data_IF_838816686359
#
_entry.id   IF_838816686359
#
_cell.length_a   1.000
_cell.length_b   1.000
_cell.length_c   1.000
_cell.angle_alpha   90.00
_cell.angle_beta   90.00
_cell.angle_gamma   90.00
#
_symmetry.space_group_name_H-M   'P 1'
#
loop_
_entity.id
_entity.type
_entity.pdbx_description
1 polymer ?
#
# COMPACT_ATOMS: atom_id res chain seq x y z
N UNK A 1 11.66 32.25 19.34
CA UNK A 1 12.73 31.27 19.30
C UNK A 1 12.97 31.00 17.52
N UNK A 2 14.14 31.46 17.12
CA UNK A 2 14.23 30.90 15.40
C UNK A 2 14.49 29.75 15.42
N UNK A 3 13.55 29.26 14.33
CA UNK A 3 13.32 28.29 13.65
C UNK A 3 14.66 27.84 12.51
N UNK A 4 16.24 27.86 12.88
CA UNK A 4 16.74 27.66 11.47
C UNK A 4 16.17 26.63 10.29
N UNK A 5 15.79 27.20 9.18
CA UNK A 5 15.36 25.76 8.48
C UNK A 5 16.59 24.72 7.96
N UNK A 6 15.95 23.45 8.28
CA UNK A 6 16.83 22.60 7.85
C UNK A 6 17.18 22.56 6.83
N UNK A 7 18.53 22.86 6.38
CA UNK A 7 19.30 22.83 4.80
C UNK A 7 19.78 21.67 4.79
N UNK A 8 19.21 20.60 3.85
CA UNK A 8 19.59 19.73 3.77
C UNK A 8 20.09 19.64 2.61
N UNK A 9 21.78 20.40 2.79
CA UNK A 9 22.70 20.68 1.53
C UNK A 9 24.03 19.49 1.73
N UNK A 10 23.46 18.47 1.56
CA UNK A 10 24.63 17.42 1.22
C UNK A 10 24.71 17.43 -0.26
N UNK A 11 25.76 17.83 -1.25
CA UNK A 11 25.89 17.65 -2.37
C UNK A 11 25.91 16.49 -2.71
N UNK A 12 25.15 15.98 -3.75
CA UNK A 12 25.06 14.55 -4.16
C UNK A 12 26.29 14.12 -4.48
N UNK A 13 26.64 12.77 -3.66
CA UNK A 13 28.23 12.27 -4.36
C UNK A 13 27.73 11.98 -6.02
N UNK A 14 29.01 12.23 -6.82
CA UNK A 14 28.59 12.13 -8.13
C UNK A 14 28.07 11.22 -9.04
N UNK A 15 28.24 9.95 -7.81
CA UNK A 15 27.26 8.41 -8.23
C UNK A 15 26.81 7.87 -6.63
N UNK A 16 25.86 8.01 -5.97
CA UNK A 16 25.35 7.66 -5.41
C UNK A 16 25.25 5.77 -5.11
N UNK A 17 25.31 4.84 -3.93
CA UNK A 17 24.59 3.97 -3.81
C UNK A 17 23.23 4.16 -3.34
N UNK A 18 22.43 3.32 -4.07
CA UNK A 18 20.99 2.93 -3.59
C UNK A 18 20.90 1.33 -3.59
N UNK A 19 20.02 1.15 -1.73
CA UNK A 19 20.17 -0.22 -1.77
C UNK A 19 18.44 -0.59 -2.08
N UNK A 20 17.89 -1.10 -2.69
CA UNK A 20 16.92 -1.81 -3.19
C UNK A 20 16.49 -2.55 -2.27
N UNK A 21 15.20 -2.47 -1.43
CA UNK A 21 15.05 -3.31 -0.11
C UNK A 21 13.50 -3.84 -0.83
N UNK A 22 13.80 -5.36 -0.64
CA UNK A 22 12.76 -6.08 -1.16
C UNK A 22 12.07 -6.99 0.21
N UNK A 23 10.96 -6.72 0.53
CA UNK A 23 10.52 -7.92 1.60
C UNK A 23 9.95 -8.91 0.68
N UNK A 24 9.96 -9.94 1.02
CA UNK A 24 9.26 -11.42 -0.02
C UNK A 24 8.80 -12.34 1.39
N UNK A 25 7.81 -13.19 0.55
CA UNK A 25 7.62 -14.22 1.45
C UNK A 25 6.43 -15.14 1.07
N UNK A 26 6.61 -16.04 0.62
CA UNK A 26 5.90 -16.93 -0.81
C UNK A 26 5.54 -16.53 -2.12
N UNK A 27 6.59 -16.07 -2.62
CA UNK A 27 6.38 -15.28 -4.29
C UNK A 27 7.44 -15.49 -5.15
N UNK A 28 7.11 -17.02 -5.16
CA UNK A 28 7.82 -17.70 -6.18
C UNK A 28 7.13 -17.28 -7.55
N UNK A 29 6.09 -17.19 -7.98
CA UNK A 29 5.52 -16.55 -9.32
C UNK A 29 5.80 -15.47 -9.48
N UNK A 30 6.13 -14.66 -8.49
CA UNK A 30 6.37 -13.07 -9.01
C UNK A 30 8.17 -12.66 -8.91
N UNK A 31 8.75 -13.00 -8.11
CA UNK A 31 9.84 -12.68 -7.58
C UNK A 31 10.90 -13.04 -8.45
N UNK A 32 11.20 -13.72 -9.35
CA UNK A 32 11.95 -13.92 -11.07
C UNK A 32 12.22 -12.59 -11.79
N UNK A 33 10.51 -11.87 -12.03
CA UNK A 33 10.47 -10.95 -13.14
C UNK A 33 10.82 -9.93 -12.32
N UNK A 34 10.31 -9.33 -11.18
CA UNK A 34 10.44 -8.36 -10.14
C UNK A 34 12.16 -7.77 -9.94
N UNK A 35 13.04 -9.31 -9.85
CA UNK A 35 14.23 -9.05 -9.67
C UNK A 35 14.92 -8.89 -11.19
N UNK A 36 14.62 -9.60 -12.24
CA UNK A 36 14.75 -9.05 -13.22
C UNK A 36 14.84 -7.68 -13.33
N UNK A 37 13.72 -7.07 -13.55
CA UNK A 37 13.18 -5.67 -13.63
C UNK A 37 14.24 -4.69 -12.70
N UNK A 38 14.80 -4.81 -11.56
CA UNK A 38 16.12 -4.61 -10.67
C UNK A 38 16.92 -4.16 -11.00
N UNK A 39 17.54 -5.93 -12.15
CA UNK A 39 18.55 -5.39 -12.62
C UNK A 39 18.94 -5.04 -13.88
N UNK A 40 17.90 -4.63 -14.15
CA UNK A 40 17.69 -3.84 -15.58
C UNK A 40 17.57 -2.28 -15.28
N UNK A 41 17.68 -1.70 -14.13
CA UNK A 41 17.12 -0.62 -13.77
C UNK A 41 18.28 0.29 -14.45
N UNK A 42 18.45 1.34 -15.06
CA UNK A 42 19.35 2.32 -15.19
C UNK A 42 19.96 3.27 -13.98
N UNK A 43 21.36 2.49 -14.28
CA UNK A 43 22.40 3.04 -12.96
C UNK A 43 23.45 4.14 -13.75
N UNK A 44 22.58 4.83 -14.47
CA UNK A 44 23.71 5.90 -15.31
C UNK A 44 24.24 7.06 -14.24
N UNK A 45 23.50 7.02 -13.18
CA UNK A 45 23.73 8.02 -12.17
C UNK A 45 24.04 7.68 -10.95
N UNK A 46 23.57 6.24 -10.63
CA UNK A 46 23.49 5.46 -9.21
C UNK A 46 24.29 4.40 -9.24
N UNK A 47 24.73 3.80 -8.26
CA UNK A 47 25.15 2.69 -7.79
C UNK A 47 24.24 1.21 -7.70
N UNK A 48 23.47 0.25 -7.44
CA UNK A 48 22.75 -0.15 -7.03
C UNK A 48 23.02 -1.65 -6.51
N UNK A 49 22.46 -1.83 -5.16
CA UNK A 49 22.52 -2.92 -4.13
C UNK A 49 20.78 -3.59 -4.31
N UNK A 50 20.54 -4.83 -4.45
CA UNK A 50 19.02 -5.08 -3.86
C UNK A 50 19.50 -6.22 -3.11
N UNK A 51 18.56 -6.01 -1.72
CA UNK A 51 18.34 -6.82 -0.79
C UNK A 51 17.20 -7.09 -0.34
N UNK A 52 17.16 -9.11 -0.41
CA UNK A 52 15.74 -9.53 -1.05
C UNK A 52 15.56 -10.15 0.66
N UNK A 53 14.68 -9.67 1.49
CA UNK A 53 14.37 -10.06 2.70
C UNK A 53 13.60 -11.38 2.92
N UNK A 54 13.67 -12.40 2.58
CA UNK A 54 12.79 -13.51 2.69
C UNK A 54 11.98 -13.92 4.50
N UNK A 55 11.01 -13.88 4.30
CA UNK A 55 9.97 -13.91 5.30
C UNK A 55 9.67 -15.21 5.87
N UNK A 56 10.77 -16.18 5.58
CA UNK A 56 10.95 -17.49 5.85
C UNK A 56 10.19 -18.13 4.83
N UNK A 57 10.08 -18.32 3.47
CA UNK A 57 9.23 -18.94 2.30
C UNK A 57 9.35 -20.18 2.72
N UNK A 58 8.10 -20.93 2.18
CA UNK A 58 7.92 -22.38 2.32
C UNK A 58 7.40 -22.55 0.79
N UNK A 59 7.59 -22.05 -0.20
CA UNK A 59 8.04 -22.20 -1.34
C UNK A 59 8.88 -22.00 -2.21
N UNK A 60 9.23 -22.02 -3.57
CA UNK A 60 10.40 -21.85 -3.77
C UNK A 60 11.14 -20.55 -4.18
N UNK A 61 10.19 -19.32 -3.43
CA UNK A 61 11.34 -18.38 -3.53
C UNK A 61 12.59 -18.02 -3.34
N UNK A 62 12.84 -18.52 -1.83
CA UNK A 62 14.31 -18.35 -1.23
C UNK A 62 15.21 -19.04 -2.42
N UNK A 63 14.56 -20.12 -3.03
CA UNK A 63 16.02 -20.92 -4.00
C UNK A 63 16.01 -20.19 -5.45
N UNK A 64 14.86 -19.63 -5.60
CA UNK A 64 14.81 -18.81 -7.13
C UNK A 64 15.84 -17.05 -6.38
N UNK A 65 16.01 -16.81 -5.40
CA UNK A 65 16.66 -15.63 -4.65
C UNK A 65 18.09 -15.68 -4.82
N UNK A 66 18.61 -17.23 -4.19
CA UNK A 66 19.91 -17.51 -3.84
C UNK A 66 20.35 -17.96 -5.64
N UNK A 67 19.87 -18.84 -6.23
CA UNK A 67 20.31 -18.88 -7.88
C UNK A 67 20.64 -17.41 -8.87
N UNK A 68 19.75 -16.39 -8.61
CA UNK A 68 19.94 -15.31 -9.10
C UNK A 68 21.61 -14.32 -7.99
N UNK A 69 21.21 -14.92 -6.81
CA UNK A 69 22.04 -14.05 -6.16
C UNK A 69 23.58 -14.41 -6.45
N UNK A 70 23.94 -16.00 -6.61
CA UNK A 70 25.00 -16.37 -6.86
C UNK A 70 25.53 -15.95 -8.49
N UNK A 71 24.89 -15.33 -9.40
CA UNK A 71 25.13 -15.22 -10.52
C UNK A 71 25.25 -13.66 -10.66
N UNK A 72 24.50 -12.76 -9.56
CA UNK A 72 24.80 -11.49 -9.04
C UNK A 72 25.00 -10.81 -8.39
N UNK A 73 26.04 -10.20 -8.36
CA UNK A 73 26.60 -9.78 -6.68
C UNK A 73 26.43 -8.34 -6.11
N UNK A 74 25.25 -7.77 -7.40
CA UNK A 74 24.09 -6.86 -6.61
C UNK A 74 23.24 -7.26 -5.54
N UNK A 75 22.65 -8.55 -5.51
CA UNK A 75 21.69 -9.12 -4.89
C UNK A 75 22.33 -9.78 -3.91
N UNK A 76 21.53 -9.36 -2.66
CA UNK A 76 21.59 -10.38 -1.46
C UNK A 76 20.71 -10.71 -1.08
N UNK A 77 20.39 -11.83 -0.31
CA UNK A 77 19.43 -12.24 0.65
C UNK A 77 20.09 -12.26 2.00
N UNK A 78 18.53 -12.12 2.73
CA UNK A 78 18.38 -11.54 4.26
C UNK A 78 17.62 -12.28 4.32
N UNK A 79 17.58 -13.34 5.68
CA UNK A 79 16.08 -14.24 5.98
C UNK A 79 15.53 -13.53 7.56
N UNK A 80 14.33 -13.09 7.15
CA UNK A 80 13.74 -12.68 8.06
C UNK A 80 12.52 -13.73 9.02
N UNK A 81 13.02 -14.41 10.02
CA UNK A 81 12.68 -15.12 10.67
C UNK A 81 11.02 -14.91 11.68
N UNK A 82 10.86 -13.52 11.56
CA UNK A 82 9.58 -12.79 11.99
C UNK A 82 8.48 -12.88 11.31
N UNK A 83 8.83 -13.09 10.21
CA UNK A 83 7.75 -13.56 9.09
C UNK A 83 6.75 -12.03 8.59
N UNK A 84 6.97 -11.20 9.16
CA UNK A 84 5.88 -9.81 8.64
C UNK A 84 7.13 -8.52 8.43
N UNK A 85 6.63 -7.78 7.17
CA UNK A 85 6.74 -6.98 6.25
C UNK A 85 7.61 -5.71 7.21
N UNK A 86 7.06 -4.81 8.20
CA UNK A 86 7.83 -4.27 9.08
C UNK A 86 8.90 -4.29 9.62
N UNK A 87 9.32 -5.88 10.17
CA UNK A 87 10.41 -6.14 10.39
C UNK A 87 11.73 -6.60 8.98
N UNK A 88 11.00 -7.09 8.22
CA UNK A 88 11.67 -7.60 7.02
C UNK A 88 12.45 -5.76 6.10
N UNK A 89 11.71 -4.74 6.42
CA UNK A 89 11.95 -3.50 5.69
C UNK A 89 13.32 -2.81 7.10
N UNK A 90 13.19 -3.28 7.92
CA UNK A 90 13.87 -2.92 8.89
C UNK A 90 15.30 -3.04 8.88
N UNK A 91 14.86 -4.70 8.52
CA UNK A 91 16.57 -5.40 8.59
C UNK A 91 16.91 -5.33 6.79
N UNK A 92 16.38 -5.00 6.14
CA UNK A 92 16.38 -4.45 5.18
C UNK A 92 17.66 -2.68 4.87
N UNK A 93 16.89 -2.31 5.93
CA UNK A 93 17.24 -0.61 6.06
C UNK A 93 18.60 -0.80 6.90
N UNK A 94 18.83 -1.91 7.92
CA UNK A 94 19.86 -1.58 8.70
C UNK A 94 20.91 -2.45 8.01
N UNK A 95 20.90 -3.52 6.99
CA UNK A 95 21.90 -3.71 6.09
C UNK A 95 22.79 -3.52 5.02
N UNK A 96 21.21 -2.28 4.62
CA UNK A 96 21.32 -1.32 3.79
C UNK A 96 22.85 -0.79 3.39
N UNK A 97 24.14 -0.50 2.59
CA UNK A 97 24.98 -0.21 2.28
C UNK A 97 24.63 1.41 1.73
N UNK A 98 24.09 1.40 1.19
CA UNK A 98 24.07 2.63 0.01
C UNK A 98 23.05 4.03 1.12
N UNK A 99 23.47 5.10 0.47
CA UNK A 99 22.83 6.32 1.30
C UNK A 99 21.58 6.82 0.65
N UNK A 100 20.99 5.87 -0.09
CA UNK A 100 19.44 6.32 -0.61
C UNK A 100 19.05 4.79 -0.38
N UNK A 101 17.48 4.30 0.24
CA UNK A 101 17.01 3.21 0.09
C UNK A 101 15.75 3.96 -0.28
N UNK A 102 15.56 2.44 -1.50
CA UNK A 102 14.41 2.40 -2.27
C UNK A 102 13.32 0.91 -1.55
N UNK A 103 12.17 1.86 -0.78
CA UNK A 103 11.17 0.28 -0.58
C UNK A 103 10.57 -0.24 -1.78
N UNK A 104 11.07 -1.53 -1.64
CA UNK A 104 9.90 -2.22 -2.88
C UNK A 104 9.03 -3.07 -2.20
N UNK A 105 8.21 -3.56 -3.38
CA UNK A 105 7.39 -4.69 -2.92
C UNK A 105 6.99 -6.10 -4.44
N UNK A 106 6.78 -7.12 -3.57
CA UNK A 106 7.10 -8.00 -4.57
C UNK A 106 6.31 -8.24 -5.34
N UNK A 107 4.72 -7.80 -5.90
CA UNK A 107 4.03 -7.82 -6.70
C UNK A 107 4.33 -6.47 -7.52
N UNK A 108 5.14 -6.32 -7.85
CA UNK A 108 5.34 -5.17 -8.55
C UNK A 108 6.30 -5.29 -9.47
N UNK A 109 6.41 -4.82 -10.65
CA UNK A 109 7.03 -5.05 -11.70
C UNK A 109 7.74 -2.90 -11.71
N UNK A 110 9.16 -2.67 -12.15
CA UNK A 110 9.56 -1.43 -12.13
C UNK A 110 10.07 -0.37 -13.41
N UNK A 111 9.40 0.30 -14.07
CA UNK A 111 9.94 0.93 -15.09
C UNK A 111 11.69 1.04 -15.16
N UNK A 112 12.18 1.06 -16.19
CA UNK A 112 14.29 0.50 -16.03
C UNK A 112 14.76 1.74 -15.88
N UNK A 113 13.66 3.09 -15.32
CA UNK A 113 14.71 4.68 -15.41
C UNK A 113 13.58 4.44 -14.01
N UNK A 114 13.35 3.92 -12.72
CA UNK A 114 12.44 3.97 -11.88
C UNK A 114 13.27 4.91 -10.46
N UNK A 115 14.37 4.02 -10.63
CA UNK A 115 15.58 4.53 -9.50
C UNK A 115 16.08 5.83 -9.90
N UNK A 116 16.22 5.76 -11.17
CA UNK A 116 17.66 7.25 -11.52
C UNK A 116 16.38 8.17 -11.41
N UNK A 117 15.09 8.32 -11.86
CA UNK A 117 13.96 9.24 -12.23
C UNK A 117 13.63 9.50 -10.56
N UNK A 118 13.02 8.69 -9.56
CA UNK A 118 12.99 8.80 -8.56
C UNK A 118 13.91 9.61 -7.67
N UNK A 119 15.51 9.43 -7.90
CA UNK A 119 16.33 10.00 -7.46
C UNK A 119 16.36 11.55 -7.66
N UNK A 120 16.25 11.73 -9.29
CA UNK A 120 16.45 13.11 -9.57
C UNK A 120 15.23 13.90 -9.45
N UNK A 121 13.88 13.28 -9.33
CA UNK A 121 12.96 14.09 -8.39
C UNK A 121 12.74 14.83 -7.04
N UNK A 122 13.87 13.13 -6.52
CA UNK A 122 13.85 13.84 -5.09
C UNK A 122 14.64 14.99 -4.73
N UNK A 123 15.70 15.02 -5.24
CA UNK A 123 16.62 16.17 -5.24
C UNK A 123 15.90 17.34 -6.14
N UNK A 124 15.22 17.96 -7.48
CA UNK A 124 14.84 18.73 -7.71
C UNK A 124 13.45 19.29 -6.99
N UNK A 125 12.92 18.07 -6.24
CA UNK A 125 11.50 18.99 -5.28
C UNK A 125 12.04 19.04 -3.70
N UNK A 126 13.07 19.00 -3.62
CA UNK A 126 13.68 18.93 -2.02
C UNK A 126 12.60 18.03 -1.26
N UNK A 127 12.69 17.04 -1.99
CA UNK A 127 11.52 15.80 -0.81
C UNK A 127 12.13 15.38 0.15
N UNK A 128 11.70 14.93 1.00
CA UNK A 128 12.57 13.48 2.23
C UNK A 128 12.25 12.17 1.50
N UNK A 129 10.81 12.06 0.66
CA UNK A 129 11.08 10.89 -0.79
C UNK A 129 10.55 11.17 -1.96
N UNK A 130 10.44 10.19 -3.02
CA UNK A 130 9.93 10.37 -4.09
C UNK A 130 9.80 9.06 -4.69
N UNK A 131 8.57 8.62 -5.35
CA UNK A 131 8.24 7.90 -5.98
C UNK A 131 7.62 8.04 -7.36
N UNK A 132 7.62 6.65 -7.65
CA UNK A 132 6.84 6.99 -9.78
C UNK A 132 5.56 6.72 -9.33
N UNK A 133 4.07 6.75 -10.26
CA UNK A 133 2.90 6.81 -9.77
C UNK A 133 2.79 4.71 -10.16
N UNK A 134 2.26 4.59 -9.55
CA UNK A 134 1.53 3.13 -9.34
C UNK A 134 0.52 2.76 -10.28
N UNK A 135 0.44 2.01 -11.58
CA UNK A 135 -0.21 1.56 -12.55
C UNK A 135 -0.78 0.18 -11.93
N UNK A 136 -2.13 0.01 -11.52
CA UNK A 136 -2.99 -1.30 -11.35
C UNK A 136 -2.97 -2.34 -12.63
N UNK A 137 -2.40 -3.64 -12.18
CA UNK A 137 -2.62 -4.38 -13.52
C UNK A 137 -3.24 -5.96 -13.21
N UNK A 138 -3.93 -6.28 -14.20
CA UNK A 138 -4.53 -7.84 -13.90
C UNK A 138 -3.18 -8.79 -13.68
N UNK A 139 -2.99 -9.67 -12.44
CA UNK A 139 -2.56 -10.58 -12.68
C UNK A 139 -2.05 -11.78 -13.50
N UNK A 140 -3.60 -12.36 -13.98
CA UNK A 140 -3.59 -12.67 -15.22
C UNK A 140 -5.08 -12.57 -16.33
N UNK A 141 -4.78 -12.71 -17.30
CA UNK A 141 -5.85 -12.29 -18.57
C UNK A 141 -7.01 -12.77 -17.93
N UNK A 142 -7.40 -13.43 -16.75
CA UNK A 142 -8.99 -13.38 -16.55
C UNK A 142 -9.43 -12.51 -16.22
N UNK A 143 -11.12 -12.89 -16.69
CA UNK A 143 -11.98 -12.02 -16.68
C UNK A 143 -12.31 -11.52 -15.07
N UNK A 144 -12.17 -12.17 -14.05
CA UNK A 144 -12.09 -11.68 -12.92
C UNK A 144 -11.35 -10.76 -12.64
N UNK A 145 -10.02 -10.89 -12.28
CA UNK A 145 -8.45 -10.19 -12.47
C UNK A 145 -8.75 -8.80 -13.65
N UNK A 146 -9.34 -8.74 -14.03
CA UNK A 146 -9.23 -7.50 -15.09
C UNK A 146 -10.72 -6.58 -13.91
N UNK A 147 -11.81 -7.08 -13.89
CA UNK A 147 -12.69 -6.04 -13.22
C UNK A 147 -11.75 -6.03 -11.74
N UNK A 148 -11.46 -6.94 -10.96
CA UNK A 148 -11.30 -6.18 -9.88
C UNK A 148 -9.57 -5.11 -10.00
N UNK A 149 -8.97 -5.23 -10.94
CA UNK A 149 -7.78 -4.33 -11.16
C UNK A 149 -8.48 -2.76 -11.78
N UNK A 150 -9.46 -2.95 -12.56
CA UNK A 150 -10.63 -1.55 -12.77
C UNK A 150 -10.78 -1.03 -11.84
N UNK A 151 -11.57 -1.85 -10.57
CA UNK A 151 -12.39 -1.25 -9.55
C UNK A 151 -11.01 -0.56 -8.45
N UNK A 152 -10.10 -1.55 -8.60
CA UNK A 152 -8.96 -1.00 -7.06
C UNK A 152 -8.43 0.17 -8.02
N UNK A 153 -8.28 0.22 -9.45
CA UNK A 153 -7.84 1.79 -9.47
C UNK A 153 -8.63 2.92 -10.00
N UNK A 154 -9.63 2.74 -9.84
CA UNK A 154 -10.88 3.55 -10.03
C UNK A 154 -11.33 4.75 -8.62
N UNK A 155 -12.01 5.82 -8.54
CA UNK A 155 -11.86 6.78 -7.08
C UNK A 155 -12.51 6.48 -6.50
N UNK A 156 -13.74 5.90 -7.31
CA UNK A 156 -15.01 4.76 -6.07
C UNK A 156 -14.41 3.98 -5.41
N UNK A 157 -13.31 3.04 -5.89
CA UNK A 157 -13.21 1.63 -5.09
C UNK A 157 -12.16 2.38 -4.19
N UNK A 158 -11.27 2.68 -4.41
CA UNK A 158 -10.11 3.52 -3.54
C UNK A 158 -9.83 4.80 -3.11
N UNK A 159 -10.83 5.50 -3.46
CA UNK A 159 -10.78 7.49 -3.05
C UNK A 159 -9.88 7.90 -3.81
N UNK A 160 -10.44 9.52 -4.11
CA UNK A 160 -9.37 10.47 -5.30
C UNK A 160 -8.04 11.00 -4.34
N UNK A 161 -8.28 10.49 -3.44
CA UNK A 161 -6.38 10.08 -2.19
C UNK A 161 -5.89 9.36 -2.24
N UNK A 162 -5.91 8.50 -2.93
CA UNK A 162 -5.13 7.18 -2.92
C UNK A 162 -3.99 7.29 -3.57
N UNK A 163 -3.17 6.42 -3.43
CA UNK A 163 -1.89 6.57 -4.06
C UNK A 163 -1.85 5.88 -5.67
N UNK A 164 -3.02 5.13 -6.19
CA UNK A 164 -3.27 4.42 -6.80
C UNK A 164 -4.36 5.58 -7.95
N UNK A 165 -4.85 6.68 -7.51
CA UNK A 165 -5.47 7.85 -8.19
C UNK A 165 -4.95 8.70 -7.94
N UNK A 166 -4.10 9.46 -7.76
CA UNK A 166 -2.92 10.49 -7.48
C UNK A 166 -2.58 10.51 -8.50
N UNK A 167 -2.42 12.13 -9.16
CA UNK A 167 -1.82 12.76 -10.02
C UNK A 167 0.08 13.45 -9.23
N UNK A 168 0.72 13.32 -10.17
CA UNK A 168 1.92 13.93 -10.12
C UNK A 168 1.78 15.14 -8.65
N UNK A 169 2.56 15.38 -7.79
CA UNK A 169 2.49 16.06 -6.93
C UNK A 169 3.05 15.69 -5.19
N UNK A 170 3.10 17.08 -4.79
CA UNK A 170 3.34 16.72 -3.39
C UNK A 170 2.00 15.86 -2.51
N UNK A 171 2.53 14.92 -2.02
CA UNK A 171 1.86 13.39 -1.50
C UNK A 171 1.56 13.59 -0.04
N UNK A 172 0.65 13.13 0.68
CA UNK A 172 0.44 12.58 2.35
C UNK A 172 1.57 11.18 2.54
N UNK A 173 1.53 10.04 0.98
CA UNK A 173 1.61 8.92 1.11
C UNK A 173 2.26 8.64 -0.20
N UNK A 174 3.41 7.58 -0.83
CA UNK A 174 3.71 7.55 -1.85
C UNK A 174 3.85 5.77 -1.85
N UNK A 175 3.47 5.12 -2.95
CA UNK A 175 3.91 4.02 -3.36
C UNK A 175 5.41 3.28 -3.41
N UNK A 176 6.20 2.59 -2.82
CA UNK A 176 7.37 2.07 -2.94
C UNK A 176 8.89 3.03 -3.42
N UNK A 177 8.57 4.02 -2.02
CA UNK A 177 9.56 5.26 -2.20
C UNK A 177 10.91 4.63 -2.32
N UNK A 178 12.39 5.90 -2.90
CA UNK A 178 13.52 6.26 -2.54
C UNK A 178 13.02 7.52 -1.31
N UNK A 179 14.23 7.10 -0.85
CA UNK A 179 14.71 8.09 0.93
C UNK A 179 15.73 8.20 0.78
N UNK A 180 16.23 9.36 1.54
CA UNK A 180 17.87 9.34 2.07
C UNK A 180 17.35 8.62 3.43
N UNK A 181 18.72 7.73 3.50
CA UNK A 181 18.43 6.61 4.55
C UNK A 181 18.91 7.32 6.07
N UNK A 182 19.09 8.80 5.95
CA UNK A 182 19.04 9.50 7.37
C UNK A 182 17.65 9.90 7.79
N UNK A 183 17.57 10.15 6.64
CA UNK A 183 15.55 10.90 6.94
C UNK A 183 14.91 9.20 7.53
N UNK A 184 15.05 7.85 7.43
CA UNK A 184 14.31 7.00 7.74
C UNK A 184 14.86 7.04 9.33
N UNK A 185 16.48 6.94 9.13
CA UNK A 185 16.72 6.32 10.66
C UNK A 185 16.58 8.02 11.93
N UNK A 186 16.24 9.40 10.95
CA UNK A 186 16.07 10.31 12.34
C UNK A 186 14.47 9.77 12.61
N UNK A 187 13.28 9.38 11.68
CA UNK A 187 11.67 9.14 12.06
C UNK A 187 12.50 7.50 12.61
N UNK A 188 13.31 6.76 13.25
CA UNK A 188 13.13 5.40 13.57
C UNK A 188 12.37 4.56 12.55
N UNK A 189 12.64 4.53 11.07
CA UNK A 189 11.97 3.54 10.38
C UNK A 189 10.41 2.93 10.42
N UNK A 190 10.19 2.14 10.10
CA UNK A 190 8.98 0.99 10.43
C UNK A 190 8.65 0.46 11.83
N UNK A 191 7.60 1.01 11.97
CA UNK A 191 7.02 -0.01 13.05
C UNK A 191 6.44 -0.92 13.12
N UNK A 192 7.31 -2.01 13.78
CA UNK A 192 6.91 -3.32 13.85
C UNK A 192 5.79 -3.53 14.55
N UNK A 193 4.61 -3.31 15.45
CA UNK A 193 3.72 -3.25 15.87
C UNK A 193 2.76 -3.15 14.47
N UNK A 194 2.82 -2.49 13.29
CA UNK A 194 1.92 -2.05 12.37
C UNK A 194 2.48 -2.72 11.56
N UNK A 195 1.45 -4.32 11.34
CA UNK A 195 1.46 -4.93 10.15
C UNK A 195 0.73 -4.74 9.10
N UNK A 196 0.40 -3.87 9.12
CA UNK A 196 -0.21 -3.06 7.51
C UNK A 196 -0.48 -1.73 8.16
N UNK A 197 -0.67 -0.80 6.69
CA UNK A 197 -0.50 0.85 6.90
C UNK A 197 0.66 1.27 7.40
N UNK A 198 1.85 0.43 7.92
CA UNK A 198 2.99 0.49 8.03
C UNK A 198 3.91 2.06 7.03
N UNK A 199 3.34 1.55 6.07
CA UNK A 199 3.59 3.32 4.96
C UNK A 199 3.06 4.05 5.62
N UNK A 200 1.68 4.81 5.78
CA UNK A 200 1.00 5.67 6.10
C UNK A 200 1.49 6.17 7.26
N UNK A 201 2.24 5.49 8.30
CA UNK A 201 2.68 5.29 9.57
C UNK A 201 3.93 6.56 9.27
N UNK A 202 4.73 5.68 8.62
CA UNK A 202 5.84 6.18 8.08
C UNK A 202 6.02 7.43 7.70
N UNK A 203 5.21 7.75 6.69
CA UNK A 203 4.83 9.05 5.78
C UNK A 203 4.70 10.13 6.44
N UNK A 204 3.24 9.96 7.52
CA UNK A 204 3.06 10.85 8.69
C UNK A 204 4.25 11.51 9.56
N UNK A 205 5.27 10.40 9.95
CA UNK A 205 6.20 10.59 10.56
C UNK A 205 7.30 11.81 10.11
N UNK A 206 7.45 10.92 8.71
CA UNK A 206 8.04 12.05 8.09
C UNK A 206 8.02 13.24 7.70
N UNK A 207 6.52 13.54 7.74
CA UNK A 207 5.93 14.55 7.29
C UNK A 207 5.91 15.17 8.80
N UNK A 208 5.62 14.57 9.78
CA UNK A 208 5.95 15.49 10.54
C UNK A 208 7.28 16.29 11.55
N UNK A 209 7.98 15.59 10.57
CA UNK A 209 9.47 16.01 10.58
C UNK A 209 9.94 17.51 9.72
N UNK A 210 8.41 17.31 8.90
CA UNK A 210 8.68 18.70 7.80
C UNK A 210 8.79 17.93 6.86
N UNK A 211 9.42 16.64 6.31
CA UNK A 211 10.13 16.03 5.22
C UNK A 211 8.65 15.90 4.01
N UNK A 212 9.09 16.92 3.40
CA UNK A 212 7.73 16.59 1.77
C UNK A 212 7.72 15.13 1.33
N UNK A 213 6.43 14.30 1.00
CA UNK A 213 6.87 13.23 0.13
C UNK A 213 6.46 14.08 -1.57
N UNK A 214 6.92 13.62 -2.78
CA UNK A 214 6.99 13.75 -4.02
C UNK A 214 6.17 12.48 -4.70
N UNK A 215 5.61 12.51 -5.37
CA UNK A 215 4.68 11.36 -6.43
C UNK A 215 5.26 12.24 -7.63
N UNK A 216 5.81 11.39 -8.82
CA UNK A 216 6.41 11.81 -9.84
C UNK A 216 5.37 10.71 -10.72
N UNK A 217 4.96 11.42 -11.96
CA UNK A 217 4.64 10.82 -13.03
C UNK A 217 5.28 11.06 -14.23
N UNK A 218 6.71 11.15 -14.51
CA UNK A 218 7.60 10.56 -15.27
C UNK A 218 8.49 9.19 -14.99
N UNK A 219 8.16 8.58 -14.32
CA UNK A 219 8.17 7.03 -13.82
C UNK A 219 7.05 6.21 -13.33
N UNK A 220 7.34 4.89 -13.39
CA UNK A 220 5.86 4.57 -12.75
C UNK A 220 6.58 2.78 -12.58
N UNK A 221 5.69 1.93 -11.69
CA UNK A 221 5.67 0.74 -11.31
C UNK A 221 4.32 0.24 -11.11
N UNK A 222 4.20 -1.09 -11.77
CA UNK A 222 2.87 -1.85 -11.98
C UNK A 222 2.85 -2.96 -10.84
N UNK A 223 1.45 -2.54 -10.59
CA UNK A 223 1.47 -3.48 -9.39
C UNK A 223 0.22 -4.62 -9.43
N UNK A 224 0.49 -5.51 -9.38
CA UNK A 224 -0.24 -7.02 -10.32
C UNK A 224 -1.14 -7.22 -8.88
N UNK A 225 -2.59 -7.10 -9.25
CA UNK A 225 -3.42 -7.24 -8.02
C UNK A 225 -3.76 -8.61 -8.28
N UNK A 226 -4.36 -9.29 -7.02
CA UNK A 226 -4.90 -10.48 -6.26
C UNK A 226 -5.83 -11.18 -7.70
N UNK A 227 -6.18 -12.30 -8.36
CA UNK A 227 -7.09 -12.20 -9.06
C UNK A 227 -8.12 -12.83 -8.63
N UNK A 228 -8.76 -13.02 -7.77
CA UNK A 228 -9.83 -13.54 -7.35
C UNK A 228 -10.63 -12.38 -6.00
N UNK A 229 -12.19 -13.04 -6.01
CA UNK A 229 -13.07 -12.16 -5.51
C UNK A 229 -12.83 -12.27 -3.92
N UNK A 230 -12.09 -13.60 -3.61
CA UNK A 230 -11.93 -14.13 -2.25
C UNK A 230 -10.40 -13.51 -1.67
N UNK A 231 -9.99 -13.41 -2.49
CA UNK A 231 -8.46 -12.57 -1.94
C UNK A 231 -9.03 -10.84 -2.08
N UNK A 232 -9.64 -10.44 -2.81
CA UNK A 232 -10.22 -9.36 -2.26
C UNK A 232 -10.64 -8.88 -1.60
N UNK A 233 -12.03 -10.05 -0.91
CA UNK A 233 -12.37 -9.42 0.43
C UNK A 233 -11.54 -9.56 1.54
N UNK A 234 -10.90 -10.52 1.18
CA UNK A 234 -9.19 -10.90 2.80
C UNK A 234 -9.17 -9.79 2.48
N UNK A 235 -8.14 -9.10 1.17
CA UNK A 235 -7.60 -7.89 1.80
C UNK A 235 -8.64 -6.64 1.98
N UNK A 236 -10.09 -6.53 1.78
CA UNK A 236 -10.86 -5.62 1.44
C UNK A 236 -10.70 -5.58 3.63
N UNK A 237 -11.73 -6.67 4.01
CA UNK A 237 -11.79 -7.19 5.25
C UNK A 237 -10.52 -6.23 6.40
N UNK A 238 -9.48 -7.18 5.76
CA UNK A 238 -7.68 -6.77 6.66
C UNK A 238 -7.20 -5.28 6.56
N UNK A 239 -8.13 -5.01 5.76
CA UNK A 239 -7.24 -3.39 5.46
C UNK A 239 -8.48 -2.70 6.38
N UNK A 240 -9.81 -2.74 6.06
CA UNK A 240 -10.36 -1.93 7.51
C UNK A 240 -10.15 -2.21 8.41
N UNK A 241 -9.72 -3.51 8.69
CA UNK A 241 -9.46 -3.61 10.25
C UNK A 241 -8.34 -2.98 11.02
N UNK A 242 -7.44 -2.95 9.56
CA UNK A 242 -6.17 -2.46 10.41
C UNK A 242 -6.23 -0.91 10.26
N UNK A 243 -6.83 -0.63 9.76
CA UNK A 243 -6.93 1.38 9.54
C UNK A 243 -7.75 1.59 11.21
N UNK A 244 -8.63 0.38 11.80
CA UNK A 244 -9.01 0.94 13.36
C UNK A 244 -7.80 0.83 13.96
N UNK A 245 -6.96 0.04 14.28
CA UNK A 245 -5.91 -0.26 14.64
C UNK A 245 -4.15 1.01 14.38
N UNK A 246 -4.18 1.31 13.32
CA UNK A 246 -3.86 2.02 12.94
C UNK A 246 -3.99 3.51 13.49
N UNK A 247 -5.37 4.01 12.96
CA UNK A 247 -5.82 4.68 13.87
C UNK A 247 -5.37 5.14 14.89
N UNK A 248 -5.55 4.51 15.89
CA UNK A 248 -5.61 4.19 17.72
C UNK A 248 -4.31 4.76 17.74
N UNK A 249 -3.14 4.09 16.97
CA UNK A 249 -1.57 4.21 17.23
C UNK A 249 -1.53 5.41 17.21
N UNK A 250 -1.87 6.06 15.68
CA UNK A 250 -1.27 7.02 15.40
C UNK A 250 -2.37 7.82 14.41
N UNK A 251 -3.40 8.77 15.20
CA UNK A 251 -4.44 9.56 14.74
C UNK A 251 -4.27 9.86 13.33
N UNK A 252 -3.43 10.49 13.09
CA UNK A 252 -2.89 11.62 12.18
C UNK A 252 -2.51 10.62 10.69
N UNK A 253 -1.92 9.82 10.95
CA UNK A 253 -1.59 8.58 10.05
C UNK A 253 -3.12 8.46 9.03
N UNK A 254 -3.62 8.33 9.81
CA UNK A 254 -5.46 7.97 8.67
C UNK A 254 -6.50 8.96 8.55
N UNK A 255 -6.75 9.20 7.30
CA UNK A 255 -7.73 9.85 6.83
C UNK A 255 -9.00 9.98 6.91
N UNK A 256 -10.49 10.65 7.00
CA UNK A 256 -11.40 10.18 6.94
C UNK A 256 -12.29 9.61 6.14
N UNK A 257 -11.39 9.70 4.64
CA UNK A 257 -11.64 8.99 3.64
C UNK A 257 -11.49 7.11 4.16
N UNK A 258 -10.93 6.59 5.07
CA UNK A 258 -10.43 5.32 5.46
C UNK A 258 -11.34 5.02 6.45
N UNK A 259 -12.77 5.51 6.86
CA UNK A 259 -13.62 5.33 7.61
C UNK A 259 -14.72 4.97 6.88
N UNK A 260 -14.69 5.87 5.57
CA UNK A 260 -15.96 5.83 4.58
C UNK A 260 -16.80 4.46 4.63
N UNK A 261 -16.00 3.70 4.62
CA UNK A 261 -16.83 2.18 4.21
C UNK A 261 -17.11 1.36 5.38
N UNK A 262 -17.15 2.02 6.08
CA UNK A 262 -17.70 1.47 7.53
C UNK A 262 -18.60 2.07 8.20
N UNK A 263 -18.86 3.36 7.72
CA UNK A 263 -19.95 4.31 7.96
C UNK A 263 -21.15 3.79 7.26
N UNK A 264 -20.73 3.42 5.71
CA UNK A 264 -21.59 3.22 4.69
C UNK A 264 -22.21 1.26 5.35
N UNK A 265 -21.60 0.80 5.87
CA UNK A 265 -21.85 -0.58 6.25
C UNK A 265 -22.84 -0.36 7.75
N UNK A 266 -22.34 0.38 8.64
CA UNK A 266 -23.73 0.70 9.29
C UNK A 266 -24.64 1.44 9.00
N UNK A 267 -24.32 2.40 8.41
CA UNK A 267 -25.76 3.15 7.59
C UNK A 267 -26.49 1.74 7.13
N UNK A 268 -26.52 0.87 6.68
CA UNK A 268 -26.78 -0.46 5.67
C UNK A 268 -27.64 -0.66 6.88
N UNK A 269 -26.72 -1.56 7.76
CA UNK A 269 -27.46 -2.02 9.19
C UNK A 269 -28.40 -1.20 9.98
N UNK A 270 -28.25 0.01 10.26
CA UNK A 270 -29.06 0.92 10.88
C UNK A 270 -30.06 0.48 10.11
N UNK A 271 -30.36 1.11 8.29
CA UNK A 271 -31.65 1.16 7.66
C UNK A 271 -32.22 -0.04 7.97
N UNK A 272 -31.49 -1.99 7.75
CA UNK A 272 -32.33 -2.96 7.78
C UNK A 272 -33.18 -3.17 9.19
N UNK A 273 -32.42 -2.85 10.10
CA UNK A 273 -32.65 -2.65 11.46
C UNK A 273 -34.37 -1.99 11.37
N UNK A 274 -34.40 -0.44 11.29
CA UNK A 274 -35.44 -0.21 10.98
C UNK A 274 -36.19 -0.55 9.66
N UNK A 275 -35.99 -1.10 8.59
CA UNK A 275 -36.98 -1.58 7.82
C UNK A 275 -37.73 -2.93 8.41
N UNK A 276 -36.78 -3.77 9.24
CA UNK A 276 -37.66 -5.30 9.50
C UNK A 276 -38.46 -4.48 10.61
N UNK A 277 -38.00 -3.42 11.71
CA UNK A 277 -38.96 -2.69 12.86
C UNK A 277 -40.17 -2.16 12.13
N UNK A 278 -39.94 -1.68 10.89
CA UNK A 278 -41.30 -1.94 10.50
C UNK A 278 -42.31 -2.88 9.73
N UNK A 279 -42.08 -3.74 10.02
CA UNK A 279 -42.94 -4.91 10.07
C UNK A 279 -43.87 -4.95 11.41
N UNK A 280 -43.81 -4.60 12.57
CA UNK A 280 -44.87 -4.03 13.56
C UNK A 280 -45.38 -2.74 13.63
N UNK A 281 -44.74 -1.99 12.61
CA UNK A 281 -45.19 -0.61 13.25
C UNK A 281 -46.35 -0.59 11.87
N UNK A 282 -47.34 0.79 12.46
CA UNK A 282 -48.49 1.22 12.04
C UNK A 282 -48.62 1.36 10.88
N UNK A 283 -49.60 0.81 9.57
CA UNK A 283 -49.34 1.47 8.34
C UNK A 283 -48.94 2.74 7.92
N UNK A 284 -49.37 3.86 8.11
CA UNK A 284 -49.09 4.74 8.18
C UNK A 284 -47.47 5.35 8.57
N UNK A 285 -46.84 4.73 9.05
CA UNK A 285 -45.31 5.09 9.42
C UNK A 285 -44.53 3.99 8.94
N UNK A 286 -44.82 3.01 8.22
CA UNK A 286 -43.76 1.98 7.49
C UNK A 286 -43.06 2.70 6.50
N UNK A 287 -43.48 3.25 5.58
CA UNK A 287 -42.82 3.55 4.64
C UNK A 287 -41.65 4.84 5.51
N UNK A 288 -41.84 5.91 6.03
CA UNK A 288 -41.18 6.56 6.85
C UNK A 288 -39.74 5.87 7.26
N UNK A 289 -39.88 4.44 7.61
CA UNK A 289 -38.66 3.40 8.33
C UNK A 289 -38.16 2.97 7.19
N UNK A 290 -38.56 2.49 5.98
CA UNK A 290 -38.12 1.72 4.26
C UNK A 290 -37.51 2.80 3.68
N UNK A 291 -37.66 4.30 3.58
CA UNK A 291 -37.22 5.08 2.81
C UNK A 291 -35.89 4.93 2.85
N UNK A 292 -35.06 5.07 3.90
CA UNK A 292 -33.55 5.27 4.14
C UNK A 292 -33.05 4.06 3.07
N UNK A 293 -33.32 3.18 4.27
CA UNK A 293 -32.51 2.30 3.23
C UNK A 293 -32.70 1.98 1.68
N UNK A 294 -33.87 2.32 0.88
CA UNK A 294 -34.15 2.04 -0.28
C UNK A 294 -33.43 3.48 -1.06
N UNK A 295 -33.62 4.22 -0.22
CA UNK A 295 -32.74 5.73 -0.73
C UNK A 295 -30.99 5.56 -0.82
N UNK A 296 -30.52 4.67 -0.10
CA UNK A 296 -29.39 4.54 -0.13
C UNK A 296 -28.63 3.51 -0.88
N UNK A 297 -29.27 2.27 -1.10
CA UNK A 297 -29.28 1.21 -2.45
C UNK A 297 -29.13 2.40 -3.28
N UNK A 298 -30.36 2.86 -3.84
CA UNK A 298 -30.34 3.75 -4.82
C UNK A 298 -29.24 4.49 -5.34
N UNK A 299 -29.05 5.36 -4.26
CA UNK A 299 -28.02 6.11 -4.18
C UNK A 299 -26.44 5.75 -4.49
N UNK A 300 -26.00 4.34 -4.06
CA UNK A 300 -25.09 3.12 -3.86
C UNK A 300 -25.28 2.60 -5.61
N UNK A 301 -26.15 2.43 -6.04
CA UNK A 301 -26.36 1.66 -7.53
C UNK A 301 -25.97 2.37 -7.72
N UNK A 302 -26.40 3.99 -8.36
CA UNK A 302 -26.62 5.24 -9.08
C UNK A 302 -24.81 5.18 -9.30
N UNK A 303 -24.45 5.30 -7.89
CA UNK A 303 -22.81 6.14 -7.88
C UNK A 303 -22.21 4.78 -8.48
N UNK A 304 -22.13 3.58 -8.04
CA UNK A 304 -21.57 2.10 -9.08
C UNK A 304 -21.90 1.58 -10.41
N UNK A 305 -22.79 2.49 -10.88
CA UNK A 305 -23.04 2.34 -12.34
C UNK A 305 -22.48 3.35 -13.29
N UNK A 306 -22.61 4.46 -12.38
CA UNK A 306 -22.09 5.82 -12.86
C UNK A 306 -20.45 5.56 -13.16
N UNK A 307 -20.03 4.84 -12.04
CA UNK A 307 -18.51 4.38 -12.15
C UNK A 307 -18.38 3.06 -13.15
N UNK A 308 -18.85 2.48 -13.15
CA UNK A 308 -19.35 1.36 -14.34
C UNK A 308 -18.89 1.77 -15.86
N UNK A 309 -19.89 2.91 -15.90
CA UNK A 309 -19.57 3.61 -17.00
C UNK A 309 -18.85 4.06 -17.69
N UNK A 310 -17.85 4.88 -16.42
CA UNK A 310 -16.47 5.46 -16.54
C UNK A 310 -15.78 4.48 -16.64
N UNK A 311 -15.19 3.84 -16.64
CA UNK A 311 -14.50 2.34 -16.58
C UNK A 311 -14.57 1.74 -18.16
N UNK A 312 -16.12 1.43 -18.22
CA UNK A 312 -16.49 1.09 -19.93
C UNK A 312 -16.10 1.71 -20.90
N UNK A 313 -16.04 3.25 -20.73
CA UNK A 313 -15.79 4.19 -22.06
C UNK A 313 -13.96 4.19 -21.94
N UNK A 314 -13.54 4.22 -20.63
CA UNK A 314 -12.32 4.44 -20.56
C UNK A 314 -11.58 3.20 -21.65
N UNK A 315 -12.18 1.54 -21.25
CA UNK A 315 -11.36 0.57 -21.36
C UNK A 315 -11.55 -0.46 -22.52
N UNK A 316 -12.75 0.68 -23.02
CA UNK A 316 -13.87 0.11 -24.05
C UNK A 316 -14.60 -0.94 -24.14
N UNK A 317 -14.86 -1.71 -22.69
CA UNK A 317 -14.80 -2.89 -22.67
C UNK A 317 -16.56 -3.27 -21.94
N UNK A 318 -17.39 -3.42 -22.57
CA UNK A 318 -18.88 -3.39 -21.59
C UNK A 318 -18.99 -4.40 -20.77
N UNK A 319 -17.82 -5.20 -20.33
CA UNK A 319 -17.88 -6.46 -18.84
C UNK A 319 -17.90 -5.64 -17.95
N UNK A 320 -17.43 -4.23 -17.61
CA UNK A 320 -16.94 -3.09 -16.94
C UNK A 320 -18.45 -3.06 -16.46
N UNK A 321 -19.68 -3.07 -16.80
CA UNK A 321 -20.76 -2.96 -15.77
C UNK A 321 -20.82 -4.04 -15.07
N UNK A 322 -19.77 -5.13 -14.73
CA UNK A 322 -20.18 -5.86 -13.91
C UNK A 322 -19.32 -5.86 -12.54
N UNK A 323 -18.52 -4.19 -12.99
CA UNK A 323 -17.77 -3.92 -11.80
C UNK A 323 -18.91 -3.53 -10.66
N UNK A 324 -20.12 -3.25 -10.61
CA UNK A 324 -20.59 -2.80 -9.27
C UNK A 324 -20.64 -4.20 -8.16
N UNK A 325 -20.44 -5.22 -8.47
CA UNK A 325 -20.75 -6.12 -7.85
C UNK A 325 -19.72 -6.43 -7.38
N UNK A 326 -18.22 -6.23 -7.64
CA UNK A 326 -16.84 -5.78 -7.45
C UNK A 326 -16.46 -4.64 -6.02
N UNK A 327 -17.20 -3.62 -6.35
CA UNK A 327 -17.33 -2.57 -5.48
C UNK A 327 -18.48 -2.76 -4.64
N UNK A 328 -19.38 -3.33 -4.52
CA UNK A 328 -19.81 -3.98 -3.71
C UNK A 328 -19.10 -4.98 -2.86
N UNK A 329 -18.49 -5.80 -3.15
CA UNK A 329 -18.21 -6.58 -2.13
C UNK A 329 -16.71 -5.74 -1.68
N UNK A 330 -16.02 -5.06 -2.57
CA UNK A 330 -14.75 -4.59 -1.62
C UNK A 330 -15.24 -3.26 -0.66
N UNK A 331 -16.32 -2.39 -0.67
CA UNK A 331 -17.02 -2.55 0.12
C UNK A 331 -17.30 -2.45 1.65
N UNK A 332 -17.66 -3.46 1.43
CA UNK A 332 -18.88 -4.02 2.51
C UNK A 332 -18.05 -5.36 3.39
N UNK A 333 -17.00 -5.96 2.69
CA UNK A 333 -16.17 -6.62 3.20
C UNK A 333 -15.00 -5.85 4.34
N UNK A 334 -14.24 -4.34 3.44
CA UNK A 334 -13.74 -3.24 3.89
C UNK A 334 -14.51 -2.82 5.19
N UNK A 335 -15.98 -2.40 5.16
CA UNK A 335 -16.66 -1.82 5.79
C UNK A 335 -16.87 -3.14 7.36
N UNK A 336 -17.09 -4.39 6.55
CA UNK A 336 -17.28 -5.16 8.16
C UNK A 336 -15.91 -5.26 8.82
N UNK A 337 -14.81 -5.07 8.34
CA UNK A 337 -13.50 -5.06 8.96
C UNK A 337 -13.44 -4.10 9.86
N UNK A 338 -13.60 -2.95 9.09
CA UNK A 338 -13.64 -1.64 10.34
C UNK A 338 -14.75 -2.20 11.55
N UNK A 339 -15.92 -2.39 11.40
CA UNK A 339 -17.07 -2.76 12.62
C UNK A 339 -16.29 -3.39 12.94
N UNK A 340 -15.86 -4.74 12.82
CA UNK A 340 -15.32 -5.82 13.75
C UNK A 340 -14.42 -4.77 14.28
N UNK A 341 -13.52 -4.48 13.96
CA UNK A 341 -12.06 -3.73 14.76
C UNK A 341 -12.63 -3.21 15.92
N UNK A 342 -13.54 -2.30 15.67
CA UNK A 342 -14.95 -1.25 16.72
C UNK A 342 -15.23 -1.85 17.69
N UNK A 343 -16.24 -3.04 16.88
CA UNK A 343 -16.49 -4.08 17.85
C UNK A 343 -15.95 -4.87 18.85
N UNK A 344 -15.12 -5.83 18.62
CA UNK A 344 -13.64 -6.10 19.56
C UNK A 344 -12.88 -5.26 20.33
N UNK A 345 -12.71 -4.04 20.42
CA UNK A 345 -11.82 -3.33 20.75
C UNK A 345 -10.89 -3.69 20.21
N UNK A 346 -9.91 -3.68 19.01
CA UNK A 346 -9.02 -4.53 18.55
C UNK A 346 -7.67 -3.58 18.88
N UNK A 347 -7.24 -4.18 19.51
CA UNK A 347 -5.82 -3.44 19.93
C UNK A 347 -4.09 -4.61 18.57
N UNK A 348 -3.29 -2.80 19.30
CA UNK A 348 -1.89 -3.65 18.55
C UNK A 348 -1.65 -5.06 19.13
N UNK A 349 -1.32 -5.82 18.42
CA UNK A 349 -0.45 -6.73 18.59
C UNK A 349 0.74 -6.93 19.64
N UNK A 350 0.76 -7.34 20.81
CA UNK A 350 1.86 -7.71 21.87
C UNK A 350 3.04 -7.55 21.62
N UNK A 351 3.85 -6.81 21.42
CA UNK A 351 5.64 -6.77 21.06
C UNK A 351 5.58 -8.03 22.34
N UNK A 352 6.59 -8.65 21.79
CA UNK A 352 7.04 -9.82 22.50
C UNK A 352 8.82 -8.95 23.05
N UNK A 353 8.88 -8.54 24.18
CA UNK A 353 10.24 -7.37 24.17
C UNK A 353 11.44 -8.43 24.02
N UNK A 354 11.34 -9.93 24.50
CA UNK A 354 12.75 -10.51 24.47
C UNK A 354 13.62 -10.00 23.41
N UNK A 355 13.18 -9.43 22.15
CA UNK A 355 13.99 -9.57 20.90
C UNK A 355 14.59 -8.79 20.08
N UNK A 356 14.22 -7.47 20.97
CA UNK A 356 15.65 -6.19 20.66
C UNK A 356 16.79 -6.49 20.57
N UNK A 357 17.09 -7.54 20.70
CA UNK A 357 18.85 -7.94 21.08
C UNK A 357 19.23 -9.14 20.75
N UNK A 358 19.21 -9.51 19.30
CA UNK A 358 20.14 -10.62 18.32
C UNK A 358 21.60 -9.90 18.20
N UNK A 359 22.17 -10.09 18.56
CA UNK A 359 24.02 -10.16 18.96
C UNK A 359 23.70 -10.20 17.49
N UNK A 360 24.50 -9.32 16.88
CA UNK A 360 25.71 -9.73 15.46
C UNK A 360 26.71 -11.21 15.92
N UNK A 361 26.23 -11.93 15.87
CA UNK A 361 27.04 -12.21 15.47
C UNK A 361 28.10 -12.98 14.17
N UNK A 362 29.43 -11.75 14.52
CA UNK A 362 30.26 -12.12 14.14
C UNK A 362 30.70 -13.31 13.92
N UNK A 363 30.88 -13.91 12.66
CA UNK A 363 32.01 -14.37 11.84
C UNK A 363 31.99 -14.26 10.57
#
# INVERSE_FOLDING_TARGET
MNSTPYSIRQEPHDHPLVSAVLAVRNEERYIESVLQSLLLQDTSICDLEILVVDGDSSDATRQIVERIANRNARVRLLINHRRKTPYAFNLGIHAAKGEYICILGAHTTYAKDYIATCLRELHLHNAGGCSGVEIIRPSSDDFQARLIAWVLAHPFGTSTGSMRTRKAGFSDTIPYPIFLKSTLTEVGAYDIQLHRNQDNDLSQRLRARGHKLYLTDRTYCEYFVSPTLASLSKYAFKTGFWNIISFKKNRASMSLRHFVPGVFVAGLLLCLVAFVSAISAPEHTRLWFRLPLLSLIIAYVIASFGAAFNIASRERDATAFLTPLIFLTLHTCYGVGVLTAVAINARLPSCDPGLLVEKTVDS
#
